data_IF_392362318203
#
_entry.id   IF_392362318203
#
_cell.length_a   1.000
_cell.length_b   1.000
_cell.length_c   1.000
_cell.angle_alpha   90.00
_cell.angle_beta   90.00
_cell.angle_gamma   90.00
#
_symmetry.space_group_name_H-M   'P 1'
#
loop_
_entity.id
_entity.type
_entity.pdbx_description
1 polymer ?
#
# COMPACT_ATOMS: atom_id res chain seq x y z
N UNK A 1 15.33 13.94 -2.92
CA UNK A 1 14.48 13.95 -1.43
C UNK A 1 13.47 14.62 -2.10
N UNK A 2 13.28 15.65 -2.90
CA UNK A 2 12.03 16.53 -3.40
C UNK A 2 10.74 15.59 -4.28
N UNK A 3 11.52 14.79 -5.08
CA UNK A 3 10.45 14.34 -6.02
C UNK A 3 9.32 13.18 -5.50
N UNK A 4 9.85 12.41 -4.18
CA UNK A 4 8.53 11.70 -3.43
C UNK A 4 7.99 12.66 -3.00
N UNK A 5 8.11 13.52 -2.36
CA UNK A 5 7.29 14.73 -1.38
C UNK A 5 6.21 15.37 -2.53
N UNK A 6 6.24 15.62 -3.53
CA UNK A 6 6.02 16.68 -4.65
C UNK A 6 4.78 15.33 -5.42
N UNK A 7 5.14 14.31 -5.33
CA UNK A 7 4.36 13.14 -6.18
C UNK A 7 3.26 12.87 -5.01
N UNK A 8 3.57 12.94 -3.75
CA UNK A 8 2.67 12.39 -2.94
C UNK A 8 1.17 13.75 -2.66
N UNK A 9 2.10 15.21 -3.07
CA UNK A 9 0.95 16.16 -2.94
C UNK A 9 0.39 16.63 -4.45
N UNK A 10 0.42 15.71 -5.18
CA UNK A 10 0.04 15.67 -6.18
C UNK A 10 -1.28 14.48 -6.70
N UNK A 11 -0.67 13.52 -5.91
CA UNK A 11 -1.79 12.21 -5.64
C UNK A 11 -3.00 12.34 -4.60
N UNK A 12 -2.25 13.27 -3.29
CA UNK A 12 -3.38 14.30 -2.60
C UNK A 12 -4.54 14.59 -3.00
N UNK A 13 -3.75 15.88 -3.90
CA UNK A 13 -4.98 16.78 -4.79
C UNK A 13 -5.34 15.69 -5.23
N UNK A 14 -5.56 14.79 -6.18
CA UNK A 14 -6.18 13.45 -7.12
C UNK A 14 -7.21 13.23 -6.04
N UNK A 15 -6.71 12.96 -5.17
CA UNK A 15 -7.85 12.08 -4.28
C UNK A 15 -8.74 13.01 -3.00
N UNK A 16 -8.78 14.21 -3.39
CA UNK A 16 -9.64 15.42 -3.05
C UNK A 16 -11.15 14.67 -3.54
N UNK A 17 -11.98 15.60 -2.64
CA UNK A 17 -13.45 15.36 -3.14
C UNK A 17 -14.23 15.31 -4.23
N UNK A 18 -13.25 16.80 -4.90
CA UNK A 18 -13.94 17.35 -6.60
C UNK A 18 -13.32 16.44 -7.11
N UNK A 19 -12.15 15.85 -7.46
CA UNK A 19 -11.03 15.12 -7.93
C UNK A 19 -11.60 13.83 -7.97
N UNK A 20 -11.66 12.71 -7.17
CA UNK A 20 -11.59 11.39 -6.94
C UNK A 20 -13.17 11.30 -7.57
N UNK A 21 -14.28 11.36 -7.97
CA UNK A 21 -15.38 11.33 -8.55
C UNK A 21 -15.21 11.53 -9.96
N UNK A 22 -14.20 11.79 -10.46
CA UNK A 22 -13.96 11.50 -11.63
C UNK A 22 -13.26 10.44 -12.20
N UNK A 23 -12.27 9.75 -10.76
CA UNK A 23 -11.81 8.52 -11.14
C UNK A 23 -13.03 7.04 -11.29
N UNK A 24 -12.81 6.26 -11.95
CA UNK A 24 -13.19 4.87 -11.68
C UNK A 24 -12.69 3.91 -10.63
N UNK A 25 -13.22 3.16 -9.82
CA UNK A 25 -12.93 2.26 -8.89
C UNK A 25 -11.46 1.40 -9.15
N UNK A 26 -11.27 1.16 -10.09
CA UNK A 26 -9.76 0.69 -10.73
C UNK A 26 -8.37 1.87 -10.44
N UNK A 27 -8.94 3.05 -11.45
CA UNK A 27 -8.27 4.22 -11.49
C UNK A 27 -8.21 4.73 -9.79
N UNK A 28 -9.01 4.90 -8.94
CA UNK A 28 -9.01 5.65 -7.77
C UNK A 28 -8.02 4.73 -7.17
N UNK A 29 -8.36 3.02 -7.09
CA UNK A 29 -7.31 2.44 -6.36
C UNK A 29 -5.81 2.15 -6.58
N UNK A 30 -5.56 2.20 -8.08
CA UNK A 30 -4.29 2.50 -8.40
C UNK A 30 -3.56 3.88 -7.78
N UNK A 31 -4.30 4.83 -7.51
CA UNK A 31 -3.96 6.09 -7.06
C UNK A 31 -3.62 5.85 -5.26
N UNK A 32 -4.42 5.26 -4.97
CA UNK A 32 -4.12 4.75 -3.39
C UNK A 32 -2.98 4.11 -3.16
N UNK A 33 -3.04 2.59 -3.82
CA UNK A 33 -1.87 2.16 -4.18
C UNK A 33 -0.69 3.06 -4.22
N UNK A 34 -0.72 4.01 -5.38
CA UNK A 34 0.54 4.78 -5.52
C UNK A 34 1.18 5.60 -4.15
N UNK A 35 -0.35 6.33 -3.84
CA UNK A 35 0.27 6.88 -2.79
C UNK A 35 0.59 6.59 -1.07
N UNK A 36 0.29 5.24 -0.97
CA UNK A 36 0.23 4.46 0.18
C UNK A 36 2.00 4.03 0.19
N UNK A 37 2.48 3.65 -1.34
CA UNK A 37 4.23 3.42 -1.77
C UNK A 37 4.81 4.57 -1.38
N UNK A 38 4.35 5.95 -1.45
CA UNK A 38 4.94 6.73 -1.27
C UNK A 38 5.21 7.01 0.54
N UNK A 39 3.73 6.91 1.07
CA UNK A 39 4.08 7.11 2.49
C UNK A 39 4.30 6.36 3.19
N UNK A 40 4.81 4.89 2.69
CA UNK A 40 6.07 3.85 2.91
C UNK A 40 7.10 4.07 2.90
N UNK A 41 7.73 4.64 2.01
CA UNK A 41 8.97 4.83 1.82
C UNK A 41 9.24 6.08 1.89
N UNK A 42 8.64 7.39 2.85
CA UNK A 42 9.12 8.66 3.29
C UNK A 42 9.17 8.22 5.05
N UNK A 43 8.60 6.72 5.24
CA UNK A 43 9.25 6.23 6.65
C UNK A 43 9.02 7.21 7.82
N UNK A 44 7.50 7.70 8.04
CA UNK A 44 7.26 8.26 9.38
C UNK A 44 6.13 7.55 9.59
N UNK A 45 6.24 6.98 11.31
CA UNK A 45 4.96 6.27 11.94
C UNK A 45 3.51 6.79 11.51
N UNK A 46 3.52 8.06 11.68
CA UNK A 46 2.26 8.83 11.50
C UNK A 46 1.74 8.51 9.89
N UNK A 47 2.54 7.86 8.97
CA UNK A 47 1.87 7.93 7.85
C UNK A 47 1.70 6.46 7.43
N UNK A 48 2.27 5.39 8.13
CA UNK A 48 1.95 3.79 8.02
C UNK A 48 0.78 3.80 8.29
N UNK A 49 -0.23 4.49 9.10
CA UNK A 49 -1.79 4.14 9.64
C UNK A 49 -2.47 5.05 8.29
N UNK A 50 -2.38 5.78 8.01
CA UNK A 50 -2.53 6.34 6.40
C UNK A 50 -1.91 5.36 5.20
N UNK A 51 -1.42 4.68 5.02
CA UNK A 51 -0.61 3.85 4.31
C UNK A 51 -1.49 2.69 4.15
N UNK A 52 -1.71 1.96 5.17
CA UNK A 52 -3.11 0.99 5.50
C UNK A 52 -3.91 1.25 5.26
N UNK A 53 -4.87 2.47 5.71
CA UNK A 53 -6.08 2.62 4.87
C UNK A 53 -6.34 2.81 3.32
N UNK A 54 -5.62 3.58 3.10
CA UNK A 54 -5.06 3.53 1.51
C UNK A 54 -5.09 2.16 0.98
N UNK A 55 -4.25 1.21 1.45
CA UNK A 55 -4.00 0.19 0.57
C UNK A 55 -5.35 -1.02 0.60
N UNK A 56 -5.68 -0.80 2.17
CA UNK A 56 -7.23 -1.64 2.27
C UNK A 56 -8.42 -1.36 1.27
N UNK A 57 -8.59 0.18 0.54
CA UNK A 57 -9.12 0.27 -0.21
C UNK A 57 -9.10 0.69 -1.50
N UNK A 58 -7.37 0.57 -1.83
CA UNK A 58 -7.17 0.09 -3.04
C UNK A 58 -7.05 -0.93 -3.52
N UNK A 59 -7.10 -2.51 -2.39
CA UNK A 59 -7.39 -3.82 -2.84
C UNK A 59 -8.94 -3.92 -2.55
N UNK A 60 -9.71 -3.46 -1.91
CA UNK A 60 -11.40 -3.46 -2.30
C UNK A 60 -11.89 -2.67 -3.17
N UNK A 61 -11.10 -1.94 -4.55
CA UNK A 61 -11.32 -1.66 -5.26
C UNK A 61 -10.45 -2.25 -6.50
N UNK A 62 -9.73 -3.50 -6.44
CA UNK A 62 -9.34 -4.16 -6.98
C UNK A 62 -8.48 -3.21 -8.20
N UNK A 63 -7.37 -2.57 -7.26
CA UNK A 63 -6.15 -1.97 -8.01
C UNK A 63 -5.33 -2.98 -8.62
N UNK A 64 -4.62 -2.53 -9.86
CA UNK A 64 -3.96 -3.22 -10.88
C UNK A 64 -3.07 -4.43 -10.39
N UNK A 65 -2.63 -3.73 -9.05
CA UNK A 65 -1.34 -4.43 -8.33
C UNK A 65 -1.95 -5.11 -7.16
N UNK A 66 -2.58 -5.59 -6.97
CA UNK A 66 -2.75 -6.13 -5.47
C UNK A 66 -1.83 -6.64 -5.20
N UNK A 67 -0.43 -7.97 -5.99
CA UNK A 67 -0.32 -8.31 -5.16
C UNK A 67 1.42 -7.42 -4.05
N UNK A 68 1.21 -6.11 -5.00
CA UNK A 68 1.99 -5.18 -4.30
C UNK A 68 1.26 -4.96 -3.26
N UNK A 69 0.38 -4.24 -3.51
CA UNK A 69 -0.53 -4.00 -2.43
C UNK A 69 -1.14 -4.60 -1.39
N UNK A 70 -0.88 -5.96 -0.97
CA UNK A 70 -1.16 -7.26 -0.03
C UNK A 70 0.70 -6.39 0.58
N UNK A 71 1.46 -6.40 -0.52
CA UNK A 71 2.58 -6.77 0.13
C UNK A 71 3.87 -5.87 0.81
N UNK A 72 2.92 -4.03 0.26
CA UNK A 72 2.83 -2.76 1.17
C UNK A 72 2.08 -3.09 2.63
N UNK A 73 0.95 -4.03 2.63
CA UNK A 73 0.32 -4.21 3.78
C UNK A 73 1.03 -4.98 5.18
N UNK A 74 1.87 -5.66 4.51
CA UNK A 74 2.74 -6.82 5.54
C UNK A 74 3.38 -5.83 6.06
N UNK A 75 4.23 -5.04 4.97
CA UNK A 75 5.46 -3.96 5.58
C UNK A 75 4.66 -3.17 6.33
N UNK A 76 3.34 -2.62 6.04
CA UNK A 76 3.06 -1.49 7.42
C UNK A 76 2.49 -2.03 8.96
N UNK A 77 1.60 -3.77 8.83
CA UNK A 77 1.61 -4.18 9.53
C UNK A 77 3.09 -4.77 10.13
N UNK A 78 4.07 -4.95 9.66
CA UNK A 78 4.94 -5.36 10.60
C UNK A 78 5.63 -4.42 11.09
N UNK A 79 5.29 -3.06 10.79
CA UNK A 79 6.00 -1.85 11.24
C UNK A 79 5.62 -1.26 12.77
N UNK A 80 3.94 -2.00 12.50
CA UNK A 80 2.70 -1.74 13.69
C UNK A 80 3.83 -2.70 14.59
N UNK A 81 4.14 -3.66 14.44
CA UNK A 81 4.01 -4.95 15.07
C UNK A 81 3.07 -5.84 15.55
N UNK A 82 2.07 -5.24 14.48
CA UNK A 82 1.00 -6.60 14.02
C UNK A 82 1.29 -7.55 13.46
N UNK A 83 2.13 -8.70 13.89
CA UNK A 83 2.64 -9.62 12.99
C UNK A 83 1.56 -10.50 12.34
N UNK A 84 0.33 -10.93 13.37
CA UNK A 84 -0.37 -11.97 12.41
C UNK A 84 -1.08 -11.71 11.36
N UNK A 85 -1.50 -10.45 10.92
CA UNK A 85 -1.82 -9.06 10.00
C UNK A 85 -1.06 -9.30 8.94
N UNK A 86 0.36 -8.81 9.63
CA UNK A 86 1.34 -8.77 8.22
C UNK A 86 1.96 -9.80 7.74
N UNK A 87 1.72 -11.32 8.56
CA UNK A 87 2.07 -12.50 7.88
C UNK A 87 0.80 -13.08 6.71
N UNK A 88 -0.43 -12.72 7.25
CA UNK A 88 -1.74 -12.68 6.41
C UNK A 88 -1.12 -11.94 4.92
N UNK A 89 -1.20 -10.85 5.22
CA UNK A 89 -0.99 -10.06 3.97
C UNK A 89 -0.28 -10.53 3.13
N UNK A 90 1.23 -10.97 3.65
CA UNK A 90 2.47 -11.44 2.75
C UNK A 90 1.93 -12.52 2.12
N UNK A 91 0.99 -13.51 2.95
CA UNK A 91 1.16 -14.90 2.04
C UNK A 91 -0.05 -14.45 0.93
N UNK A 92 -1.41 -13.58 1.34
CA UNK A 92 -2.47 -12.82 -0.03
C UNK A 92 -1.30 -12.86 -0.98
N UNK A 93 -0.06 -12.14 -0.90
CA UNK A 93 0.43 -11.32 -1.86
C UNK A 93 1.32 -12.74 -2.71
N UNK A 94 2.00 -13.44 -1.83
CA UNK A 94 2.52 -14.72 -2.40
C UNK A 94 1.67 -15.40 -3.24
N UNK A 95 0.06 -15.55 -3.05
CA UNK A 95 -0.73 -16.40 -3.65
C UNK A 95 -1.50 -15.88 -4.71
N UNK A 96 -1.77 -14.21 -4.93
CA UNK A 96 -1.18 -13.37 -6.32
C UNK A 96 0.05 -13.52 -6.96
N UNK A 97 1.32 -13.11 -6.63
CA UNK A 97 2.58 -13.62 -7.40
C UNK A 97 3.19 -14.37 -5.87
N UNK A 98 3.59 -15.31 -6.60
CA UNK A 98 4.27 -16.58 -5.93
C UNK A 98 5.96 -16.67 -5.80
N UNK A 99 6.28 -15.55 -6.80
CA UNK A 99 7.78 -15.30 -6.80
C UNK A 99 7.84 -13.72 -6.26
N UNK A 100 6.99 -12.95 -5.84
CA UNK A 100 7.61 -11.43 -4.67
C UNK A 100 8.44 -11.93 -3.97
N UNK A 101 9.37 -11.61 -4.20
CA UNK A 101 10.91 -12.05 -3.42
C UNK A 101 10.61 -11.08 -2.01
N UNK A 102 10.08 -10.09 -2.10
CA UNK A 102 10.18 -9.07 -0.94
C UNK A 102 8.49 -9.65 0.12
N UNK A 103 8.35 -10.40 -0.47
CA UNK A 103 6.65 -10.95 0.39
C UNK A 103 7.15 -12.29 0.99
N UNK A 104 8.22 -13.09 0.13
CA UNK A 104 8.80 -14.07 0.96
C UNK A 104 9.99 -13.50 2.00
N UNK A 105 10.79 -12.19 2.15
CA UNK A 105 11.87 -11.94 2.80
C UNK A 105 10.58 -11.19 4.24
N UNK A 106 9.53 -10.90 3.80
CA UNK A 106 8.43 -10.57 4.73
C UNK A 106 8.09 -11.60 5.59
N UNK A 107 8.24 -12.46 5.45
CA UNK A 107 7.27 -13.68 5.98
C UNK A 107 9.05 -14.25 6.48
N UNK A 108 9.47 -14.05 6.20
CA UNK A 108 11.02 -14.89 7.04
C UNK A 108 11.49 -13.61 8.23
N UNK A 109 11.09 -12.52 7.93
CA UNK A 109 11.44 -11.80 8.95
C UNK A 109 10.36 -11.71 9.97
N UNK A 110 8.99 -12.58 10.08
CA UNK A 110 8.11 -12.25 10.90
C UNK A 110 8.49 -13.95 11.87
N UNK A 111 9.20 -14.59 11.23
CA UNK A 111 9.48 -15.89 12.26
C UNK A 111 10.66 -15.83 13.19
#
# INVERSE_FOLDING_TARGET
MGHKIAALRSLDSALSPPAVKALSGGEKGDALLKRAELMVGLNRKRRVDSAIMDLLEAVKLSCSDQAKAFCLLGQCYEIKGLKIEAHIAFEEALRIEPDLVAAREGLGRLR
#
